data_IF_174567005062
#
_entry.id   IF_174567005062
#
_cell.length_a   1.000
_cell.length_b   1.000
_cell.length_c   1.000
_cell.angle_alpha   90.00
_cell.angle_beta   90.00
_cell.angle_gamma   90.00
#
_symmetry.space_group_name_H-M   'P 1'
#
loop_
_entity.id
_entity.type
_entity.pdbx_description
1 polymer ?
#
# COMPACT_ATOMS: atom_id res chain seq x y z
N UNK A 1 -12.48 -4.89 -14.16
CA UNK A 1 -11.33 -5.64 -13.79
C UNK A 1 -9.81 -5.23 -13.59
N UNK A 2 -9.33 -5.29 -12.43
CA UNK A 2 -7.99 -4.99 -13.01
C UNK A 2 -7.11 -6.24 -12.80
N UNK A 3 -6.17 -6.07 -13.59
CA UNK A 3 -5.34 -7.69 -13.85
C UNK A 3 -4.50 -7.97 -12.84
N UNK A 4 -4.25 -7.31 -11.97
CA UNK A 4 -3.11 -7.27 -10.31
C UNK A 4 -4.13 -6.12 -9.27
N UNK A 5 -4.32 -6.16 -8.37
CA UNK A 5 -4.15 -5.51 -7.07
C UNK A 5 -3.24 -5.48 -6.31
N UNK A 6 -2.53 -4.21 -6.13
CA UNK A 6 -1.42 -4.53 -5.49
C UNK A 6 -2.17 -3.87 -4.08
N UNK A 7 -1.83 -3.56 -2.95
CA UNK A 7 -1.91 -2.79 -1.66
C UNK A 7 -1.13 -2.35 -0.89
N UNK A 8 -0.80 -1.47 -0.66
CA UNK A 8 -0.10 -1.04 0.53
C UNK A 8 -0.60 -0.42 1.80
N UNK A 9 0.40 -0.97 2.85
CA UNK A 9 -0.62 -1.03 4.00
C UNK A 9 0.68 -0.36 5.01
N UNK A 10 -0.52 0.30 5.91
CA UNK A 10 0.42 0.43 7.34
C UNK A 10 -0.46 0.44 8.08
N UNK A 11 -0.43 0.82 10.19
CA UNK A 11 -1.46 0.94 10.82
C UNK A 11 -2.25 2.02 11.04
N UNK A 12 -3.12 2.78 11.44
CA UNK A 12 -4.23 3.48 11.20
C UNK A 12 -3.66 4.51 11.82
N UNK A 13 -2.86 4.40 13.10
CA UNK A 13 -2.23 5.30 13.63
C UNK A 13 -0.93 6.15 13.32
N UNK A 14 -0.40 5.39 12.38
CA UNK A 14 1.18 5.53 11.51
C UNK A 14 0.50 6.77 10.36
N UNK A 15 -0.63 5.97 9.54
CA UNK A 15 -1.25 6.60 8.59
C UNK A 15 -1.54 8.17 8.89
N UNK A 16 -1.99 8.40 9.94
CA UNK A 16 -2.47 9.27 11.23
C UNK A 16 -1.20 10.42 11.14
N UNK A 17 -0.28 10.06 11.88
CA UNK A 17 1.11 10.51 12.24
C UNK A 17 1.93 11.12 10.83
N UNK A 18 1.54 10.47 9.86
CA UNK A 18 2.43 10.54 8.64
C UNK A 18 1.88 11.91 8.26
N UNK A 19 0.57 11.38 8.10
CA UNK A 19 -0.15 12.57 7.39
C UNK A 19 -0.35 13.72 7.94
N UNK A 20 -0.47 14.03 9.27
CA UNK A 20 -0.55 15.00 9.96
C UNK A 20 1.14 15.68 10.12
N UNK A 21 2.21 15.29 10.44
CA UNK A 21 3.17 15.45 10.57
C UNK A 21 4.11 16.09 9.31
N UNK A 22 3.99 15.14 7.97
CA UNK A 22 4.84 15.48 6.82
C UNK A 22 3.81 16.11 5.86
N UNK A 23 2.69 16.32 6.12
CA UNK A 23 1.25 16.60 5.11
C UNK A 23 0.76 17.65 5.31
N UNK A 24 0.69 18.08 6.95
CA UNK A 24 0.54 19.38 7.75
C UNK A 24 -0.90 19.39 7.73
N UNK A 25 -1.65 18.12 7.80
CA UNK A 25 -3.70 18.11 7.81
C UNK A 25 -3.74 18.11 9.21
N UNK A 26 -5.02 18.52 9.24
CA UNK A 26 -5.92 18.76 10.48
C UNK A 26 -6.02 17.03 10.79
N UNK A 27 -6.16 16.65 11.93
CA UNK A 27 -6.48 15.47 12.61
C UNK A 27 -8.11 15.02 12.24
N UNK A 28 -9.36 16.12 12.37
CA UNK A 28 -10.17 15.47 11.40
C UNK A 28 -10.36 15.44 10.01
N UNK A 29 -9.46 16.07 9.03
CA UNK A 29 -9.44 15.50 7.91
C UNK A 29 -9.10 13.89 7.95
N UNK A 30 -8.04 13.82 8.44
CA UNK A 30 -7.29 12.80 8.17
C UNK A 30 -8.57 11.78 8.31
N UNK A 31 -9.06 11.68 9.87
CA UNK A 31 -9.67 10.76 9.59
C UNK A 31 -11.04 10.58 9.32
N UNK A 32 -11.25 11.30 8.93
CA UNK A 32 -12.42 11.06 7.67
C UNK A 32 -12.07 10.63 6.47
N UNK A 33 -10.54 11.30 6.26
CA UNK A 33 -9.94 10.13 4.90
C UNK A 33 -9.57 8.66 5.52
N UNK A 34 -9.51 8.38 6.62
CA UNK A 34 -9.45 6.56 7.47
C UNK A 34 -11.02 6.15 7.18
N UNK A 35 -11.51 7.34 7.50
CA UNK A 35 -13.52 6.37 7.61
C UNK A 35 -13.99 6.32 6.33
N UNK A 36 -13.35 7.11 5.48
CA UNK A 36 -14.01 7.06 3.89
C UNK A 36 -13.34 5.39 3.04
N UNK A 37 -12.08 4.91 3.87
CA UNK A 37 -11.74 4.11 3.02
C UNK A 37 -12.53 2.49 3.50
N UNK A 38 -12.41 1.41 2.60
CA UNK A 38 -12.39 -0.06 3.66
C UNK A 38 -11.56 -0.37 4.28
N UNK A 39 -11.86 -1.31 5.37
CA UNK A 39 -10.58 -1.76 6.21
C UNK A 39 -9.78 -2.36 5.98
N UNK A 40 -9.15 -2.21 6.28
CA UNK A 40 -7.56 -2.98 5.93
C UNK A 40 -7.40 -4.31 5.80
N UNK A 41 -8.10 -4.90 6.30
CA UNK A 41 -8.34 -6.27 6.12
C UNK A 41 -9.49 -6.35 4.86
N UNK A 42 -10.52 -5.97 5.21
CA UNK A 42 -10.99 -5.91 3.27
C UNK A 42 -10.15 -5.97 2.41
N UNK A 43 -8.96 -4.76 2.47
CA UNK A 43 -8.35 -4.37 1.22
C UNK A 43 -7.63 -5.65 0.88
N UNK A 44 -7.02 -6.53 2.21
CA UNK A 44 -5.71 -7.18 1.79
C UNK A 44 -6.45 -8.36 1.45
N UNK A 45 -7.50 -8.92 1.76
CA UNK A 45 -8.36 -9.82 1.15
C UNK A 45 -8.81 -9.74 -0.40
N UNK A 46 -9.21 -8.35 -0.87
CA UNK A 46 -9.23 -8.69 -1.95
C UNK A 46 -7.50 -8.61 -3.16
N UNK A 47 -6.79 -8.14 -2.50
CA UNK A 47 -5.03 -7.70 -3.10
C UNK A 47 -4.51 -9.36 -3.48
N UNK A 48 -4.06 -9.12 -4.67
CA UNK A 48 -3.22 -10.01 -4.94
C UNK A 48 -1.56 -10.06 -4.37
N UNK A 49 -1.33 -8.76 -4.34
CA UNK A 49 -0.10 -8.56 -3.54
C UNK A 49 -0.16 -7.61 -2.39
N UNK A 50 0.10 -7.98 -1.01
CA UNK A 50 0.53 -6.70 0.43
C UNK A 50 1.68 -6.07 0.08
N UNK A 51 2.04 -4.99 0.53
CA UNK A 51 3.15 -4.21 0.80
C UNK A 51 2.70 -3.60 1.69
N UNK A 52 3.75 -3.83 2.51
CA UNK A 52 3.94 -3.80 3.98
C UNK A 52 5.06 -1.85 4.25
N UNK A 53 4.58 -0.96 4.95
CA UNK A 53 4.98 0.12 4.80
C UNK A 53 5.11 0.30 6.45
N UNK A 54 5.17 0.16 7.30
CA UNK A 54 5.14 0.12 8.60
C UNK A 54 6.97 -0.05 9.01
N UNK A 55 7.68 -0.75 8.16
CA UNK A 55 9.41 -0.98 8.45
C UNK A 55 10.30 0.46 7.59
N UNK A 56 11.25 0.04 7.81
CA UNK A 56 12.18 1.64 7.39
C UNK A 56 11.68 1.27 5.36
N UNK A 57 12.54 2.64 5.26
CA UNK A 57 12.40 2.82 3.62
C UNK A 57 13.20 1.70 2.49
N UNK A 58 14.29 1.18 3.48
CA UNK A 58 15.09 0.14 2.98
C UNK A 58 14.23 -1.15 2.72
N UNK A 59 13.22 -1.70 3.80
CA UNK A 59 12.51 -2.87 4.18
C UNK A 59 11.41 -2.55 2.72
N UNK A 60 10.58 -1.43 2.76
CA UNK A 60 9.99 -1.09 1.73
C UNK A 60 10.75 -0.90 0.07
N UNK A 61 11.79 -0.61 0.15
CA UNK A 61 12.82 -0.54 -1.27
C UNK A 61 12.53 -2.14 -1.82
N UNK A 62 12.88 -2.88 -0.92
CA UNK A 62 13.46 -4.52 -1.42
C UNK A 62 12.10 -5.06 -1.50
N UNK A 63 10.78 -4.57 -0.47
CA UNK A 63 9.35 -5.14 -0.96
C UNK A 63 8.93 -5.12 -2.62
N UNK A 64 8.89 -3.69 -2.77
CA UNK A 64 8.52 -2.78 -4.07
C UNK A 64 9.38 -3.75 -5.32
N UNK A 65 10.93 -3.66 -5.17
CA UNK A 65 11.56 -4.03 -5.83
C UNK A 65 11.63 -5.84 -6.20
N UNK A 66 11.06 -6.57 -5.32
CA UNK A 66 10.66 -7.92 -5.38
C UNK A 66 9.00 -8.02 -6.35
N UNK A 67 8.32 -7.16 -6.24
CA UNK A 67 7.39 -7.33 -6.80
C UNK A 67 7.37 -6.49 -8.30
N UNK A 68 8.35 -5.56 -8.87
CA UNK A 68 8.68 -5.41 -9.79
C UNK A 68 9.09 -6.12 -10.64
N UNK A 69 10.01 -7.21 -9.98
CA UNK A 69 10.80 -8.03 -10.83
C UNK A 69 9.81 -9.10 -11.26
N UNK A 70 9.05 -9.54 -10.15
CA UNK A 70 7.61 -10.47 -10.67
C UNK A 70 6.97 -10.02 -11.95
N UNK A 71 6.60 -8.22 -11.91
CA UNK A 71 5.68 -8.00 -12.58
C UNK A 71 6.23 -7.76 -13.93
N UNK A 72 7.66 -8.07 -13.88
CA UNK A 72 8.50 -7.76 -15.17
C UNK A 72 8.48 -8.50 -15.82
N UNK A 73 8.76 -10.35 -15.22
CA UNK A 73 8.75 -11.47 -15.47
C UNK A 73 7.67 -12.15 -15.70
N UNK A 74 6.23 -11.72 -15.71
CA UNK A 74 5.10 -12.04 -16.09
C UNK A 74 4.40 -11.25 -17.10
N UNK A 75 5.09 -9.95 -17.53
CA UNK A 75 4.53 -10.11 -18.59
C UNK A 75 5.96 -9.87 -20.18
N UNK A 76 6.97 -10.43 -19.80
CA UNK A 76 7.51 -11.12 -20.07
C UNK A 76 7.30 -12.37 -21.31
N UNK A 77 6.60 -12.86 -20.38
CA UNK A 77 6.22 -14.58 -19.95
C UNK A 77 4.38 -14.64 -20.67
N UNK A 78 4.08 -13.42 -20.50
CA UNK A 78 2.75 -13.23 -21.58
C UNK A 78 2.79 -13.23 -22.97
N UNK A 79 3.64 -12.62 -23.56
CA UNK A 79 4.27 -12.20 -24.58
C UNK A 79 4.79 -13.61 -25.76
N UNK A 80 4.31 -14.29 -25.33
CA UNK A 80 4.47 -16.44 -26.15
C UNK A 80 2.96 -16.35 -26.52
#
# INVERSE_FOLDING_TARGET
AFDLLIVVSAPVATQIERLMRDRGMAERDVQARIDAQLPLEAKAEAADVLVDNEGTLEDLEAQVERVWRNLVTRAGSGAS
#
